data_IF_576995587663
#
_entry.id   IF_576995587663
#
_cell.length_a   1.000
_cell.length_b   1.000
_cell.length_c   1.000
_cell.angle_alpha   90.00
_cell.angle_beta   90.00
_cell.angle_gamma   90.00
#
_symmetry.space_group_name_H-M   'P 1'
#
loop_
_entity.id
_entity.type
_entity.pdbx_description
1 polymer ?
#
# COMPACT_ATOMS: atom_id res chain seq x y z
N UNK A 1 11.29 -12.35 11.36
CA UNK A 1 11.20 -14.49 11.28
C UNK A 1 10.92 -15.24 12.28
N UNK A 2 11.33 -14.47 13.85
CA UNK A 2 11.38 -14.37 14.98
C UNK A 2 9.64 -14.90 15.45
N UNK A 3 8.96 -14.47 15.28
CA UNK A 3 7.60 -14.66 15.79
C UNK A 3 6.75 -15.71 14.70
N UNK A 4 7.36 -16.18 13.23
CA UNK A 4 6.92 -17.46 12.54
C UNK A 4 7.80 -18.33 13.74
N UNK A 5 8.80 -18.37 13.79
CA UNK A 5 9.92 -19.57 14.44
C UNK A 5 9.18 -20.01 15.50
N UNK A 6 8.97 -18.91 16.80
CA UNK A 6 8.50 -19.14 17.63
C UNK A 6 6.89 -19.83 17.68
N UNK A 7 6.29 -19.61 16.56
CA UNK A 7 4.87 -20.73 16.31
C UNK A 7 3.28 -19.19 16.57
N UNK A 8 3.73 -18.38 16.85
CA UNK A 8 3.09 -16.72 17.19
C UNK A 8 2.39 -17.00 15.89
N UNK A 9 3.22 -16.51 15.28
CA UNK A 9 2.62 -16.25 13.93
C UNK A 9 2.67 -17.86 12.82
N UNK A 10 1.54 -18.60 12.43
CA UNK A 10 1.43 -19.52 11.87
C UNK A 10 1.79 -18.97 10.12
N UNK A 11 1.79 -17.80 9.51
CA UNK A 11 2.34 -17.44 8.53
C UNK A 11 2.03 -16.31 7.97
N UNK A 12 2.74 -15.31 6.83
CA UNK A 12 2.89 -14.24 6.62
C UNK A 12 2.64 -14.22 5.22
N UNK A 13 1.54 -12.55 4.75
CA UNK A 13 1.66 -12.70 3.65
C UNK A 13 1.58 -11.07 3.55
N UNK A 14 2.99 -11.08 2.59
CA UNK A 14 3.24 -8.96 2.49
C UNK A 14 3.51 -8.82 0.81
N UNK A 15 2.69 -7.69 0.91
CA UNK A 15 2.87 -7.38 -0.29
C UNK A 15 3.79 -5.56 -0.42
N UNK A 16 3.89 -5.19 0.51
CA UNK A 16 4.81 -3.96 1.21
C UNK A 16 6.22 -4.19 2.04
N UNK A 17 7.12 -3.60 1.96
CA UNK A 17 8.55 -3.29 2.61
C UNK A 17 9.19 -2.51 2.86
N UNK A 18 10.15 -2.43 3.49
CA UNK A 18 10.95 -1.03 3.90
C UNK A 18 11.75 -0.96 3.41
N UNK A 19 12.18 -2.03 2.34
CA UNK A 19 13.33 -1.74 1.20
C UNK A 19 13.24 -2.34 0.10
N UNK A 20 12.79 -1.66 -1.11
CA UNK A 20 11.90 -1.47 -2.42
C UNK A 20 13.28 -1.50 -3.49
N UNK A 21 13.17 -2.09 -4.58
CA UNK A 21 12.36 -3.48 -4.42
C UNK A 21 13.32 -4.55 -3.34
N UNK A 22 12.66 -5.63 -2.72
CA UNK A 22 13.17 -6.42 -1.86
C UNK A 22 14.25 -6.77 -2.15
N UNK A 23 15.26 -7.12 -1.45
CA UNK A 23 16.95 -7.37 -1.54
C UNK A 23 16.51 -8.93 -2.05
N UNK A 24 17.11 -9.60 -3.40
CA UNK A 24 17.16 -10.71 -3.16
C UNK A 24 17.45 -11.52 -3.09
N UNK A 25 18.78 -11.36 -1.55
CA UNK A 25 19.53 -12.08 -0.86
C UNK A 25 18.03 -12.24 0.81
N UNK A 26 17.07 -11.43 0.21
CA UNK A 26 16.06 -11.53 1.52
C UNK A 26 15.44 -12.50 2.19
N UNK A 27 15.62 -13.00 3.23
CA UNK A 27 14.86 -14.62 3.69
C UNK A 27 13.23 -14.72 3.34
N UNK A 28 12.27 -13.56 3.55
CA UNK A 28 11.34 -13.88 3.19
C UNK A 28 11.05 -14.68 1.60
N UNK A 29 12.00 -14.35 1.07
CA UNK A 29 11.89 -15.33 -0.49
C UNK A 29 12.04 -16.43 -0.26
N UNK A 30 12.55 -17.17 0.43
CA UNK A 30 13.27 -18.53 0.63
C UNK A 30 11.87 -19.01 2.15
N UNK A 31 11.56 -18.19 2.94
CA UNK A 31 10.90 -18.70 3.99
C UNK A 31 9.58 -19.41 3.79
N UNK A 32 9.43 -20.84 4.00
CA UNK A 32 8.19 -21.79 3.46
C UNK A 32 6.90 -20.87 4.16
N UNK A 33 6.84 -20.13 4.90
CA UNK A 33 5.51 -19.55 5.47
C UNK A 33 5.36 -18.40 5.46
N UNK A 34 5.96 -17.62 4.43
CA UNK A 34 6.19 -16.34 3.65
C UNK A 34 5.47 -16.23 2.65
N UNK A 35 4.63 -15.55 1.93
CA UNK A 35 4.22 -15.09 0.38
C UNK A 35 4.25 -13.76 0.55
N UNK A 36 5.37 -13.66 -0.76
CA UNK A 36 5.53 -12.49 -0.77
C UNK A 36 5.21 -11.69 -2.21
N UNK A 37 4.42 -10.59 -2.89
CA UNK A 37 3.91 -10.11 -3.64
C UNK A 37 4.67 -8.41 -3.80
N UNK A 38 4.83 -8.27 -4.77
CA UNK A 38 6.19 -7.28 -5.21
C UNK A 38 5.36 -6.08 -5.54
N UNK A 39 4.76 -5.26 -4.29
CA UNK A 39 3.80 -4.43 -4.26
C UNK A 39 2.65 -4.09 -4.88
N UNK A 40 1.88 -5.10 -5.58
CA UNK A 40 0.41 -5.25 -6.72
C UNK A 40 -0.42 -5.58 -5.90
N UNK A 41 -0.65 -5.18 -4.79
CA UNK A 41 -2.08 -5.82 -3.76
C UNK A 41 -3.13 -5.03 -4.83
N UNK A 42 -2.83 -3.41 -4.58
CA UNK A 42 -3.99 -2.25 -4.88
C UNK A 42 -3.38 -1.54 -5.32
N UNK A 43 -2.79 -2.18 -6.79
CA UNK A 43 -2.43 -1.26 -7.85
C UNK A 43 -3.75 -0.43 -8.59
N UNK A 44 -3.60 0.76 -8.85
CA UNK A 44 -4.26 2.27 -8.81
C UNK A 44 -5.01 1.68 -10.12
N UNK A 45 -6.29 1.46 -10.13
CA UNK A 45 -7.00 1.73 -11.96
C UNK A 45 -7.11 3.31 -12.25
N UNK A 46 -6.31 3.36 -13.25
CA UNK A 46 -7.25 4.78 -14.10
C UNK A 46 -8.18 4.81 -14.17
N UNK A 47 -9.25 4.55 -14.59
CA UNK A 47 -10.48 4.47 -15.02
C UNK A 47 -11.48 4.50 -13.47
N UNK A 48 -11.00 3.98 -12.35
CA UNK A 48 -11.87 4.22 -11.76
C UNK A 48 -11.61 5.53 -10.63
N UNK A 49 -10.26 5.72 -10.65
CA UNK A 49 -9.44 6.64 -9.88
C UNK A 49 -9.70 8.21 -10.74
N UNK A 50 -9.86 8.32 -11.88
CA UNK A 50 -10.05 9.74 -12.61
C UNK A 50 -10.55 10.29 -12.16
N UNK A 51 -12.60 9.91 -12.35
CA UNK A 51 -13.03 10.42 -11.82
C UNK A 51 -13.06 11.17 -10.68
N UNK A 52 -12.71 11.27 -9.46
CA UNK A 52 -12.10 11.74 -8.02
C UNK A 52 -11.29 12.61 -8.45
N UNK A 53 -10.41 12.88 -9.26
CA UNK A 53 -9.42 13.79 -9.72
C UNK A 53 -10.32 14.56 -9.94
N UNK A 54 -11.24 14.45 -11.57
CA UNK A 54 -11.66 15.81 -11.85
C UNK A 54 -12.97 15.77 -11.18
N UNK A 55 -13.65 15.24 -10.09
CA UNK A 55 -14.57 16.09 -9.44
C UNK A 55 -13.96 16.92 -8.59
N UNK A 56 -12.40 17.09 -8.13
CA UNK A 56 -12.02 18.05 -7.13
C UNK A 56 -11.56 19.27 -7.84
N UNK A 57 -11.06 19.14 -9.06
CA UNK A 57 -10.94 19.70 -10.33
C UNK A 57 -12.17 20.70 -10.40
N UNK A 58 -13.11 19.98 -10.26
CA UNK A 58 -14.49 20.74 -10.61
C UNK A 58 -15.30 22.25 -9.49
N UNK A 59 -14.81 21.13 -8.19
CA UNK A 59 -14.91 21.73 -6.78
C UNK A 59 -13.62 23.06 -6.36
N UNK A 60 -12.89 22.74 -6.52
CA UNK A 60 -12.11 24.08 -7.12
C UNK A 60 -12.07 24.94 -7.50
N UNK A 61 -12.72 24.78 -9.16
CA UNK A 61 -12.94 25.96 -9.97
C UNK A 61 -14.19 26.57 -9.25
N UNK A 62 -15.02 25.63 -8.57
CA UNK A 62 -16.19 26.42 -7.70
C UNK A 62 -15.83 26.99 -6.33
N UNK A 63 -15.04 27.02 -6.18
CA UNK A 63 -14.64 27.90 -4.39
C UNK A 63 -15.56 26.94 -3.54
N UNK A 64 -15.61 25.52 -4.06
CA UNK A 64 -16.12 24.43 -2.97
C UNK A 64 -15.19 23.58 -2.27
N UNK A 65 -15.40 23.17 -0.92
CA UNK A 65 -15.08 22.11 -0.37
C UNK A 65 -13.79 20.63 -1.21
N UNK A 66 -12.90 19.99 -1.02
CA UNK A 66 -12.19 19.29 -2.08
C UNK A 66 -13.04 17.93 -1.36
N UNK A 67 -12.88 16.85 -2.04
CA UNK A 67 -12.98 15.29 -1.50
C UNK A 67 -11.86 14.86 -0.95
N UNK A 68 -11.74 13.70 -0.06
CA UNK A 68 -10.73 12.64 0.42
C UNK A 68 -9.26 13.75 0.41
N UNK A 69 -9.56 15.07 1.39
CA UNK A 69 -8.06 15.61 1.71
C UNK A 69 -7.41 14.81 2.92
N UNK A 70 -6.47 15.42 2.82
CA UNK A 70 -5.50 14.79 3.62
C UNK A 70 -5.28 15.59 4.69
N UNK A 71 -4.71 15.38 5.93
CA UNK A 71 -4.51 16.23 6.96
C UNK A 71 -2.79 16.15 6.96
N UNK A 72 -2.66 17.44 6.90
CA UNK A 72 -0.72 17.52 6.81
C UNK A 72 -0.41 17.43 8.03
N UNK A 73 -1.07 17.34 9.36
CA UNK A 73 -0.69 17.24 10.37
C UNK A 73 -0.40 15.80 11.00
N UNK A 74 -1.65 15.23 10.63
CA UNK A 74 -1.60 13.73 11.14
C UNK A 74 -0.92 13.15 9.59
N UNK A 75 -0.44 13.87 8.75
CA UNK A 75 0.01 13.07 7.37
C UNK A 75 -0.65 11.77 6.62
N UNK A 76 -1.67 11.44 7.26
CA UNK A 76 -2.69 11.00 5.77
C UNK A 76 -4.01 11.31 6.38
#
# INVERSE_FOLDING_TARGET
>A
LAALASGHLAGAALDVFDTEPLPPDHPYWTHPRVHVTPHIAGATNPRTASPGVIENIKRMRAGRPLIHTVDPVSGY
#
